data_IF_026358873363
#
_entry.id   IF_026358873363
#
_cell.length_a   1.000
_cell.length_b   1.000
_cell.length_c   1.000
_cell.angle_alpha   90.00
_cell.angle_beta   90.00
_cell.angle_gamma   90.00
#
_symmetry.space_group_name_H-M   'P 1'
#
loop_
_entity.id
_entity.type
_entity.pdbx_description
1 polymer ?
#
# COMPACT_ATOMS: atom_id res chain seq x y z
N UNK A 1 17.97 9.44 9.76
CA UNK A 1 19.01 8.64 9.12
C UNK A 1 19.75 8.43 9.95
N UNK A 2 20.21 7.21 10.97
CA UNK A 2 21.07 6.73 11.72
C UNK A 2 21.98 5.73 10.57
N UNK A 3 23.23 6.30 11.03
CA UNK A 3 24.54 5.02 10.08
C UNK A 3 25.07 4.09 10.80
N UNK A 4 24.30 3.31 11.32
CA UNK A 4 25.28 1.92 11.96
C UNK A 4 24.80 0.60 11.61
N UNK A 5 24.09 -0.12 10.34
CA UNK A 5 24.01 -1.40 10.36
C UNK A 5 25.01 -1.80 9.43
N UNK A 6 25.84 -1.23 8.40
CA UNK A 6 26.82 -1.76 6.89
C UNK A 6 27.77 -2.60 7.20
N UNK A 7 27.75 -3.58 8.74
CA UNK A 7 28.66 -4.34 8.43
C UNK A 7 29.91 -4.55 6.84
N UNK A 8 30.96 -4.47 6.89
CA UNK A 8 32.41 -4.70 6.25
C UNK A 8 31.88 -5.79 5.07
N UNK A 9 30.90 -5.90 4.45
CA UNK A 9 30.37 -7.14 3.23
C UNK A 9 29.96 -6.47 2.22
N UNK A 10 31.27 -5.90 1.61
CA UNK A 10 31.14 -5.30 0.34
C UNK A 10 29.75 -6.17 -0.86
N UNK A 11 29.90 -7.07 -0.37
CA UNK A 11 28.92 -8.06 -1.22
C UNK A 11 27.28 -7.48 -0.95
N UNK A 12 27.23 -7.24 0.48
CA UNK A 12 26.07 -6.65 1.03
C UNK A 12 25.32 -5.66 0.81
N UNK A 13 26.52 -4.55 0.43
CA UNK A 13 26.07 -3.18 -0.11
C UNK A 13 26.13 -3.32 -1.30
N UNK A 14 26.65 -4.16 -2.27
CA UNK A 14 26.26 -4.74 -3.52
C UNK A 14 24.91 -4.84 -4.03
N UNK A 15 24.44 -5.75 -2.97
CA UNK A 15 23.19 -6.58 -3.52
C UNK A 15 21.82 -5.31 -3.18
N UNK A 16 22.02 -4.66 -1.98
CA UNK A 16 21.18 -3.42 -1.85
C UNK A 16 21.00 -3.00 -2.62
N UNK A 17 22.00 -2.38 -3.11
CA UNK A 17 22.01 -0.94 -4.65
C UNK A 17 21.33 -1.88 -5.93
N UNK A 18 21.80 -2.92 -5.95
CA UNK A 18 21.12 -3.73 -7.23
C UNK A 18 19.97 -3.41 -6.83
N UNK A 19 19.41 -4.09 -5.70
CA UNK A 19 17.96 -3.98 -5.53
C UNK A 19 16.98 -2.66 -5.47
N UNK A 20 17.23 -1.72 -4.90
CA UNK A 20 17.08 -0.65 -4.94
C UNK A 20 17.18 0.36 -6.58
N UNK A 21 18.09 -0.40 -7.28
CA UNK A 21 17.90 0.11 -8.66
C UNK A 21 17.03 -1.13 -9.62
N UNK A 22 16.32 -1.92 -9.06
CA UNK A 22 15.69 -2.99 -9.82
C UNK A 22 14.26 -2.91 -9.29
N UNK A 23 13.71 -2.69 -7.69
CA UNK A 23 12.59 -2.56 -7.36
C UNK A 23 11.88 -1.26 -7.87
N UNK A 24 10.80 -0.94 -7.84
CA UNK A 24 10.07 -0.41 -8.00
C UNK A 24 9.54 0.96 -6.55
N UNK A 25 10.06 0.26 -5.26
CA UNK A 25 9.77 1.15 -4.47
C UNK A 25 11.44 0.73 -3.78
N UNK A 26 12.38 1.76 -3.13
CA UNK A 26 13.29 1.75 -2.63
C UNK A 26 13.21 1.29 -0.80
N UNK A 27 11.62 1.48 -0.59
CA UNK A 27 11.77 0.84 1.32
C UNK A 27 11.48 -0.24 0.87
N UNK A 28 11.19 -0.80 -0.68
CA UNK A 28 11.11 -2.96 -0.28
C UNK A 28 12.19 -3.36 0.09
N UNK A 29 13.18 -3.39 -0.25
CA UNK A 29 14.75 -3.28 -0.13
C UNK A 29 15.19 -3.02 1.18
N UNK A 30 14.80 -1.92 1.94
CA UNK A 30 14.93 -1.97 3.21
C UNK A 30 14.33 -2.57 4.24
N UNK A 31 12.72 -2.74 3.97
CA UNK A 31 12.21 -3.53 4.04
C UNK A 31 12.53 -5.11 4.76
N UNK A 32 12.97 -5.76 3.66
CA UNK A 32 13.64 -6.81 3.07
C UNK A 32 14.81 -6.95 4.15
N UNK A 33 15.63 -5.94 3.74
CA UNK A 33 17.06 -5.95 4.96
C UNK A 33 16.52 -5.70 6.47
N UNK A 34 15.74 -5.57 7.00
CA UNK A 34 15.13 -5.09 8.26
C UNK A 34 14.50 -6.22 8.63
N UNK A 35 13.85 -6.97 7.99
CA UNK A 35 13.45 -8.32 8.47
C UNK A 35 14.16 -9.58 8.50
N UNK A 36 14.98 -9.43 7.55
CA UNK A 36 15.81 -10.90 6.95
C UNK A 36 16.71 -10.36 8.72
N UNK A 37 17.45 -9.33 9.12
CA UNK A 37 18.23 -9.23 10.12
C UNK A 37 18.03 -9.68 11.51
N UNK A 38 16.84 -9.66 11.49
CA UNK A 38 16.12 -10.48 12.13
C UNK A 38 15.65 -12.30 13.00
N UNK A 39 16.18 -12.86 11.67
CA UNK A 39 15.98 -14.12 11.27
C UNK A 39 17.50 -14.95 11.65
N UNK A 40 17.21 -16.22 12.10
CA UNK A 40 18.03 -17.42 12.70
C UNK A 40 19.20 -17.05 11.64
N UNK A 41 19.17 -17.41 10.40
CA UNK A 41 19.86 -16.99 9.02
C UNK A 41 19.48 -16.13 8.55
N UNK A 42 20.85 -14.50 8.75
CA UNK A 42 20.00 -13.34 8.44
C UNK A 42 20.44 -13.54 7.00
N UNK A 43 21.40 -14.48 6.49
CA UNK A 43 22.19 -14.18 4.91
C UNK A 43 21.24 -15.13 3.94
N UNK A 44 21.24 -16.17 4.56
CA UNK A 44 19.57 -17.01 3.64
C UNK A 44 18.44 -15.90 3.49
N UNK A 45 18.02 -15.39 4.90
CA UNK A 45 16.50 -14.73 4.45
C UNK A 45 16.73 -13.85 3.83
N UNK A 46 17.86 -12.98 4.13
CA UNK A 46 18.11 -11.71 3.02
C UNK A 46 18.25 -11.93 1.82
N UNK A 47 19.06 -12.92 1.40
CA UNK A 47 19.08 -13.43 -0.19
C UNK A 47 17.75 -13.87 -0.83
N UNK A 48 16.94 -14.61 -0.07
CA UNK A 48 15.86 -14.77 -0.89
C UNK A 48 14.50 -13.89 -0.75
N UNK A 49 14.58 -13.04 0.10
CA UNK A 49 13.78 -11.90 0.14
C UNK A 49 14.67 -11.20 -1.13
N UNK A 50 15.37 -10.69 -1.09
CA UNK A 50 15.98 -10.00 -2.27
C UNK A 50 15.48 -10.52 -4.02
N UNK A 51 16.05 -12.20 -3.53
CA UNK A 51 15.55 -13.23 -5.16
C UNK A 51 14.03 -12.58 -5.77
N UNK A 52 13.08 -13.25 -4.00
CA UNK A 52 11.73 -12.83 -4.58
C UNK A 52 11.51 -11.04 -4.96
N UNK A 53 11.96 -10.37 -4.46
CA UNK A 53 11.57 -8.60 -4.83
C UNK A 53 12.16 -8.52 -6.13
N UNK A 54 13.07 -9.13 -6.91
CA UNK A 54 13.67 -9.36 -8.65
C UNK A 54 12.96 -10.31 -9.37
N UNK A 55 12.31 -11.10 -8.61
CA UNK A 55 11.61 -12.39 -9.53
C UNK A 55 10.48 -12.51 -10.18
N UNK A 56 9.71 -12.03 -9.64
CA UNK A 56 7.91 -11.79 -9.69
C UNK A 56 7.40 -11.08 -8.57
N UNK A 57 6.06 -10.74 -9.46
CA UNK A 57 4.87 -10.11 -9.03
C UNK A 57 4.57 -9.81 -7.65
N UNK A 58 4.89 -10.38 -6.72
CA UNK A 58 4.40 -9.95 -5.39
C UNK A 58 5.08 -9.00 -4.75
N UNK A 59 3.72 -8.23 -3.76
CA UNK A 59 4.26 -6.84 -3.49
C UNK A 59 5.11 -7.21 -2.32
N UNK A 60 6.31 -6.05 -1.67
CA UNK A 60 7.26 -6.11 -1.31
C UNK A 60 7.12 -6.84 0.06
N UNK A 61 5.90 -6.49 0.71
CA UNK A 61 5.29 -7.52 2.22
C UNK A 61 5.52 -8.68 2.01
N UNK A 62 5.10 -9.00 0.81
CA UNK A 62 4.96 -11.05 0.54
C UNK A 62 6.31 -11.41 1.37
N UNK A 63 7.21 -10.57 0.15
CA UNK A 63 8.29 -11.55 0.56
C UNK A 63 9.51 -11.21 1.13
N UNK A 64 8.97 -9.79 2.32
CA UNK A 64 9.39 -9.91 3.77
C UNK A 64 8.92 -11.22 4.64
N UNK A 65 7.08 -11.15 4.62
CA UNK A 65 7.06 -12.50 5.00
C UNK A 65 7.46 -14.19 4.88
N UNK A 66 7.43 -13.75 3.29
CA UNK A 66 8.56 -15.34 2.55
C UNK A 66 9.77 -15.51 3.35
N UNK A 67 10.57 -14.26 3.59
CA UNK A 67 12.39 -14.50 4.45
C UNK A 67 11.74 -14.85 5.43
N UNK A 68 10.98 -14.66 6.26
CA UNK A 68 10.57 -15.38 7.76
C UNK A 68 10.82 -16.51 8.09
N UNK A 69 10.22 -17.06 6.88
CA UNK A 69 10.28 -18.82 6.84
C UNK A 69 11.47 -19.12 7.13
N UNK A 70 11.57 -20.12 8.08
CA UNK A 70 12.77 -20.97 8.74
C UNK A 70 13.81 -21.91 7.76
N UNK A 71 12.41 -22.53 7.32
CA UNK A 71 12.70 -23.75 6.38
C UNK A 71 12.86 -23.57 5.13
N UNK A 72 14.06 -23.76 4.02
CA UNK A 72 13.71 -23.50 2.93
C UNK A 72 12.89 -24.26 1.94
N UNK A 73 11.99 -25.52 2.49
CA UNK A 73 11.11 -25.45 1.46
C UNK A 73 9.79 -24.50 1.07
N UNK A 74 9.82 -24.32 2.69
CA UNK A 74 8.36 -23.24 2.82
C UNK A 74 8.48 -21.91 1.92
N UNK A 75 9.98 -21.69 2.32
CA UNK A 75 10.59 -20.60 1.91
C UNK A 75 10.47 -20.29 -0.13
N UNK A 76 10.62 -21.34 -0.59
CA UNK A 76 10.96 -21.65 -2.11
C UNK A 76 9.38 -21.90 -2.75
N UNK A 77 8.52 -22.13 -1.65
CA UNK A 77 7.00 -22.23 -2.04
C UNK A 77 6.54 -21.03 -1.73
N UNK A 78 6.65 -20.32 -1.52
CA UNK A 78 6.04 -19.23 -1.05
C UNK A 78 6.60 -17.96 -2.07
N UNK A 79 7.85 -18.37 -2.33
CA UNK A 79 8.74 -17.11 -3.68
C UNK A 79 7.81 -17.68 -4.94
N UNK A 80 7.77 -18.74 -5.18
CA UNK A 80 7.28 -19.61 -6.46
C UNK A 80 6.25 -20.95 -5.86
N UNK A 81 4.90 -20.06 -6.05
CA UNK A 81 3.89 -20.83 -5.95
C UNK A 81 4.01 -21.62 -6.99
N UNK A 82 3.62 -23.12 -6.42
CA UNK A 82 3.48 -24.24 -7.81
C UNK A 82 2.24 -23.60 -8.78
N UNK A 83 2.65 -24.04 -10.28
CA UNK A 83 1.97 -23.43 -11.22
C UNK A 83 0.25 -24.55 -11.21
N UNK A 84 -0.63 -23.70 -11.48
CA UNK A 84 -1.77 -24.64 -11.44
C UNK A 84 -1.90 -25.67 -11.71
N UNK A 85 -2.57 -26.94 -11.49
CA UNK A 85 -2.59 -28.13 -12.11
C UNK A 85 -3.36 -27.95 -13.05
N UNK A 86 -2.28 -28.63 -14.48
CA UNK A 86 -2.80 -28.64 -15.57
C UNK A 86 -4.05 -29.41 -16.02
N UNK A 87 -4.60 -28.70 -16.40
CA UNK A 87 -6.24 -29.44 -16.60
C UNK A 87 -6.02 -30.34 -18.14
N UNK A 88 -5.83 -31.59 -17.56
CA UNK A 88 -6.16 -32.16 -19.38
C UNK A 88 -7.41 -32.44 -19.60
N UNK A 89 -7.70 -31.80 -21.07
CA UNK A 89 -8.91 -31.42 -21.67
C UNK A 89 -9.52 -32.63 -22.26
N UNK A 90 -10.89 -33.30 -21.84
CA UNK A 90 -11.39 -34.49 -22.40
C UNK A 90 -12.83 -34.02 -22.62
N UNK A 91 -12.50 -33.81 -24.01
CA UNK A 91 -13.97 -33.19 -24.55
C UNK A 91 -15.50 -33.39 -24.16
N UNK A 92 -16.41 -33.34 -23.60
CA UNK A 92 -17.59 -33.33 -23.74
C UNK A 92 -18.34 -32.54 -23.55
N UNK A 93 -19.42 -32.10 -24.40
CA UNK A 93 -20.30 -30.68 -24.60
C UNK A 93 -21.39 -30.77 -23.17
N UNK A 94 -21.18 -29.95 -22.40
CA UNK A 94 -22.38 -29.17 -21.71
C UNK A 94 -22.20 -27.93 -21.36
N UNK A 95 -23.31 -27.27 -21.28
CA UNK A 95 -23.83 -25.73 -21.38
C UNK A 95 -22.76 -24.84 -20.09
N UNK A 96 -22.73 -23.60 -20.64
CA UNK A 96 -22.03 -22.97 -19.98
C UNK A 96 -22.87 -22.69 -18.28
N UNK A 97 -22.53 -23.32 -17.34
CA UNK A 97 -23.17 -23.41 -15.95
C UNK A 97 -22.04 -22.23 -15.62
N UNK A 98 -22.15 -21.23 -15.04
CA UNK A 98 -21.28 -20.53 -14.33
C UNK A 98 -20.82 -20.82 -13.43
N UNK A 99 -19.72 -21.22 -13.30
CA UNK A 99 -19.28 -22.05 -11.99
C UNK A 99 -18.72 -20.64 -10.98
N UNK A 100 -19.31 -20.47 -9.85
CA UNK A 100 -19.27 -19.55 -8.90
C UNK A 100 -17.72 -19.21 -8.67
N UNK A 101 -17.39 -18.38 -9.33
CA UNK A 101 -15.91 -17.62 -8.32
C UNK A 101 -16.90 -17.36 -6.69
N UNK A 102 -17.24 -18.13 -5.89
CA UNK A 102 -17.12 -17.20 -4.76
C UNK A 102 -17.27 -18.36 -3.76
N UNK A 103 -15.94 -18.73 -3.50
CA UNK A 103 -15.92 -19.79 -1.67
C UNK A 103 -14.18 -19.60 -1.78
N UNK A 104 -13.98 -18.62 -1.00
CA UNK A 104 -12.40 -19.04 0.15
C UNK A 104 -12.32 -20.59 -0.02
N UNK A 105 -11.83 -21.35 -0.44
CA UNK A 105 -11.41 -22.31 -0.43
C UNK A 105 -10.62 -22.72 0.91
N UNK A 106 -10.74 -23.67 2.28
CA UNK A 106 -10.30 -23.76 3.53
C UNK A 106 -9.17 -24.21 3.40
N UNK A 107 -8.72 -25.21 1.92
CA UNK A 107 -7.32 -26.07 2.29
C UNK A 107 -6.47 -25.02 1.47
N UNK A 108 -6.66 -23.26 0.95
CA UNK A 108 -6.00 -22.57 0.07
C UNK A 108 -5.32 -21.68 1.22
N UNK A 109 -3.95 -21.57 1.73
CA UNK A 109 -3.29 -20.88 3.00
C UNK A 109 -4.01 -20.04 3.18
N UNK A 110 -3.87 -18.76 2.34
CA UNK A 110 -5.37 -17.40 2.69
C UNK A 110 -6.36 -17.38 2.89
N UNK A 111 -6.77 -18.42 2.84
CA UNK A 111 -8.11 -18.56 3.62
C UNK A 111 -7.95 -19.34 5.02
N UNK A 112 -6.90 -20.21 5.29
CA UNK A 112 -6.66 -20.42 6.94
C UNK A 112 -5.98 -19.66 7.59
N UNK A 113 -5.26 -18.39 6.86
CA UNK A 113 -5.15 -17.52 7.53
C UNK A 113 -6.10 -16.49 8.52
N UNK A 114 -7.51 -16.07 7.66
CA UNK A 114 -8.24 -15.92 8.04
C UNK A 114 -8.39 -16.28 9.35
N UNK A 115 -8.21 -17.79 9.93
CA UNK A 115 -8.81 -18.28 11.09
C UNK A 115 -8.08 -18.03 12.50
N UNK A 116 -6.68 -17.26 11.97
CA UNK A 116 -5.79 -17.11 13.09
C UNK A 116 -6.19 -16.21 13.89
N UNK A 117 -5.90 -16.06 15.55
CA UNK A 117 -6.56 -15.23 16.51
C UNK A 117 -6.32 -13.87 16.31
N UNK A 118 -5.54 -13.32 15.82
CA UNK A 118 -4.53 -11.95 15.13
C UNK A 118 -5.90 -11.33 13.95
N UNK A 119 -6.67 -12.55 13.14
CA UNK A 119 -7.76 -11.87 12.56
C UNK A 119 -9.10 -11.98 13.30
N UNK A 120 -9.26 -10.69 13.73
CA UNK A 120 -10.47 -10.88 14.35
C UNK A 120 -12.10 -10.61 13.65
N UNK A 121 -12.25 -10.30 12.19
CA UNK A 121 -13.33 -10.22 11.49
C UNK A 121 -12.72 -11.43 10.40
N UNK A 122 -12.45 -12.49 11.03
CA UNK A 122 -12.59 -13.76 9.77
C UNK A 122 -13.58 -13.69 8.43
N UNK A 123 -15.01 -13.71 8.74
CA UNK A 123 -15.48 -13.45 7.96
C UNK A 123 -15.24 -12.38 6.42
N UNK A 124 -15.00 -11.12 7.02
CA UNK A 124 -14.54 -10.11 5.96
C UNK A 124 -13.04 -10.34 5.82
N UNK A 125 -12.42 -11.10 5.93
CA UNK A 125 -11.21 -11.93 5.83
C UNK A 125 -10.99 -12.41 4.26
N UNK A 126 -12.16 -13.53 4.56
CA UNK A 126 -11.99 -14.68 3.93
C UNK A 126 -12.98 -14.23 2.60
N UNK A 127 -14.13 -13.02 2.56
CA UNK A 127 -14.35 -12.07 1.30
C UNK A 127 -13.70 -11.32 0.74
N UNK A 128 -12.41 -10.58 1.57
CA UNK A 128 -11.40 -10.13 0.74
C UNK A 128 -10.51 -11.03 -0.15
N UNK A 129 -10.42 -12.35 0.65
CA UNK A 129 -9.57 -13.13 -0.44
C UNK A 129 -10.13 -13.26 -1.61
N UNK A 130 -11.39 -13.72 -1.07
CA UNK A 130 -12.15 -14.31 -2.49
C UNK A 130 -12.16 -13.01 -3.96
N UNK A 131 -12.61 -11.94 -3.12
CA UNK A 131 -13.09 -11.10 -3.95
C UNK A 131 -11.05 -10.46 -4.83
N UNK A 132 -9.99 -10.29 -4.41
CA UNK A 132 -8.79 -10.26 -4.72
C UNK A 132 -8.54 -11.05 -5.55
N UNK A 133 -8.87 -12.86 -5.36
CA UNK A 133 -8.81 -13.36 -5.95
C UNK A 133 -9.21 -13.72 -7.66
N UNK A 134 -10.80 -13.12 -7.64
CA UNK A 134 -11.85 -12.92 -8.75
C UNK A 134 -11.75 -11.61 -9.62
N UNK A 135 -10.06 -11.02 -9.28
CA UNK A 135 -9.53 -9.95 -9.68
C UNK A 135 -7.84 -10.27 -10.40
N UNK A 136 -7.91 -11.70 -9.80
CA UNK A 136 -6.62 -12.14 -10.55
C UNK A 136 -5.40 -11.56 -9.41
N UNK A 137 -5.56 -11.26 -8.46
CA UNK A 137 -4.49 -10.46 -7.84
C UNK A 137 -4.51 -11.26 -6.55
N UNK A 138 -3.41 -11.01 -5.65
CA UNK A 138 -2.88 -12.20 -4.44
C UNK A 138 -3.94 -11.71 -3.45
N UNK A 139 -4.50 -12.73 -2.54
CA UNK A 139 -5.54 -12.68 -1.92
C UNK A 139 -4.38 -12.71 -0.40
N UNK A 140 -3.62 -13.25 -0.21
CA UNK A 140 -2.24 -12.85 0.89
C UNK A 140 -2.87 -11.44 1.59
N UNK A 141 -2.90 -10.40 0.40
CA UNK A 141 -3.05 -8.89 0.49
C UNK A 141 -3.95 -8.53 1.60
N UNK A 142 -5.01 -9.08 1.73
CA UNK A 142 -5.96 -9.22 3.21
C UNK A 142 -5.23 -9.62 4.39
N UNK A 143 -4.35 -10.33 4.64
CA UNK A 143 -4.05 -10.59 5.64
C UNK A 143 -2.58 -9.76 6.40
N UNK A 144 -2.45 -8.51 5.39
CA UNK A 144 -1.81 -7.59 6.15
C UNK A 144 -2.47 -6.80 6.86
N UNK A 145 -4.25 -7.12 6.94
CA UNK A 145 -5.11 -6.46 7.87
C UNK A 145 -5.27 -7.14 9.16
N UNK A 146 -5.06 -6.61 10.22
CA UNK A 146 -4.77 -7.55 11.35
C UNK A 146 -3.61 -7.67 12.11
N UNK A 147 -2.49 -7.81 11.13
CA UNK A 147 -1.15 -8.51 11.04
C UNK A 147 -0.55 -7.40 12.17
N UNK A 148 -0.46 -5.80 12.27
CA UNK A 148 -0.18 -4.68 13.46
C UNK A 148 -0.67 -5.21 14.73
N UNK A 149 -1.64 -6.04 14.85
CA UNK A 149 -1.72 -6.61 16.57
C UNK A 149 -3.21 -5.66 16.68
N UNK A 150 -4.08 -5.47 15.92
CA UNK A 150 -5.03 -4.77 15.95
C UNK A 150 -6.26 -5.42 16.28
N UNK A 151 -6.68 -5.42 17.62
CA UNK A 151 -8.07 -6.47 17.54
C UNK A 151 -9.13 -6.19 17.52
N UNK A 152 -9.46 -4.57 16.81
CA UNK A 152 -11.31 -4.06 17.09
C UNK A 152 -11.38 -4.62 15.39
N UNK A 153 -12.33 -5.46 15.41
CA UNK A 153 -12.91 -6.32 14.18
C UNK A 153 -13.45 -5.01 13.71
N UNK A 154 -14.26 -3.98 13.74
CA UNK A 154 -14.77 -3.21 12.34
C UNK A 154 -13.21 -2.24 12.15
N UNK A 155 -12.52 -2.21 12.39
CA UNK A 155 -11.05 -1.41 11.74
C UNK A 155 -10.38 -2.50 10.62
N UNK A 156 -10.65 -3.67 11.36
CA UNK A 156 -9.99 -5.01 10.46
C UNK A 156 -10.89 -4.96 9.07
N UNK A 157 -12.64 -5.39 9.36
CA UNK A 157 -13.88 -5.05 8.37
C UNK A 157 -13.62 -4.28 7.58
N UNK A 158 -13.18 -2.89 7.80
CA UNK A 158 -13.12 -1.68 7.09
C UNK A 158 -11.76 -1.98 6.55
N UNK A 159 -10.93 -2.16 6.63
CA UNK A 159 -9.58 -2.35 5.88
C UNK A 159 -9.59 -4.14 4.75
N UNK A 160 -9.88 -4.94 5.08
CA UNK A 160 -9.93 -5.78 4.55
C UNK A 160 -11.53 -5.67 3.17
N UNK A 161 -12.51 -5.07 3.77
CA UNK A 161 -13.75 -5.36 2.45
C UNK A 161 -13.88 -3.72 1.82
N UNK A 162 -13.51 -2.88 2.20
CA UNK A 162 -13.27 -1.46 1.58
C UNK A 162 -11.89 -1.07 1.27
N UNK A 163 -10.96 -0.66 1.87
CA UNK A 163 -9.83 -0.41 1.50
C UNK A 163 -8.65 -1.40 0.59
N UNK A 164 -8.41 -2.36 0.94
CA UNK A 164 -7.67 -3.40 0.30
C UNK A 164 -7.41 -3.62 -0.86
N UNK A 165 -9.35 -3.91 -1.35
CA UNK A 165 -10.11 -4.39 -2.95
C UNK A 165 -9.69 -3.31 -3.86
N UNK A 166 -9.85 -1.97 -3.11
CA UNK A 166 -9.90 -0.49 -3.73
C UNK A 166 -8.22 0.00 -3.96
N UNK A 167 -7.07 -0.44 -3.41
CA UNK A 167 -5.87 -0.05 -3.46
C UNK A 167 -5.20 -1.25 -4.59
N UNK A 168 -5.55 -2.27 -4.17
CA UNK A 168 -4.66 -3.19 -4.20
C UNK A 168 -4.40 -3.34 -5.79
N UNK A 169 -5.17 -2.61 -7.19
CA UNK A 169 -4.32 -3.12 -8.34
C UNK A 169 -3.72 -2.00 -8.49
N UNK A 170 -3.57 -0.51 -7.77
CA UNK A 170 -2.59 0.42 -7.94
C UNK A 170 -1.21 -0.35 -6.72
N UNK A 171 -1.27 -1.37 -6.39
CA UNK A 171 -0.36 -2.17 -5.71
C UNK A 171 0.11 -1.04 -4.22
N UNK A 172 -1.08 -0.35 -3.65
CA UNK A 172 -0.98 0.27 -2.44
C UNK A 172 -1.86 0.08 -1.09
N UNK A 173 -1.85 -1.53 -1.25
CA UNK A 173 -2.86 -2.03 -0.36
C UNK A 173 -2.24 -2.47 1.21
N UNK A 174 -1.01 -2.32 0.94
CA UNK A 174 0.21 -2.18 1.76
C UNK A 174 -0.19 -0.69 2.90
N UNK A 175 -0.88 0.19 2.62
CA UNK A 175 -1.34 1.38 3.60
C UNK A 175 -2.89 1.32 4.42
N UNK A 176 -3.12 0.13 3.80
CA UNK A 176 -4.68 0.15 4.74
C UNK A 176 -4.29 -0.03 5.94
N UNK A 177 -3.47 -1.55 6.56
CA UNK A 177 -3.05 -1.63 7.50
C UNK A 177 -2.09 -0.44 7.98
N UNK A 178 -1.47 -0.02 7.58
CA UNK A 178 -0.11 0.71 8.31
C UNK A 178 -0.84 2.10 8.65
N UNK A 179 -1.99 2.51 7.83
CA UNK A 179 -2.65 3.89 8.02
C UNK A 179 -4.14 3.97 8.66
N UNK A 180 -4.85 3.09 7.79
CA UNK A 180 -6.21 3.21 8.25
C UNK A 180 -7.16 1.86 9.15
N UNK A 181 -5.89 1.24 9.83
CA UNK A 181 -6.02 0.05 10.59
C UNK A 181 -5.19 0.88 11.58
N UNK A 182 -4.65 0.99 11.73
CA UNK A 182 -3.45 1.37 13.19
C UNK A 182 -4.12 2.64 13.87
N UNK A 183 -4.08 1.92 14.78
CA UNK A 183 -4.81 2.23 16.26
C UNK A 183 -4.06 3.85 16.85
N UNK A 184 -2.89 4.03 16.63
CA UNK A 184 -2.14 5.29 16.45
C UNK A 184 -2.75 6.30 15.69
N UNK A 185 -3.68 6.19 14.54
CA UNK A 185 -4.01 7.29 14.04
C UNK A 185 -5.32 7.13 13.63
N UNK A 186 -6.11 5.85 13.59
CA UNK A 186 -7.47 6.63 13.24
C UNK A 186 -8.15 6.13 15.08
N UNK A 187 -7.44 5.61 15.62
CA UNK A 187 -8.18 4.81 17.55
C UNK A 187 -8.86 3.30 16.92
N UNK A 188 -10.03 3.85 17.91
CA UNK A 188 -10.98 2.65 17.33
C UNK A 188 -12.16 3.02 16.31
N UNK A 189 -12.14 3.94 15.76
CA UNK A 189 -13.25 4.73 14.95
C UNK A 189 -13.60 4.40 13.82
N UNK A 190 -14.21 3.55 13.27
CA UNK A 190 -14.74 2.78 12.22
C UNK A 190 -14.76 3.70 10.84
N UNK A 191 -15.42 4.82 11.47
CA UNK A 191 -15.50 5.71 10.22
C UNK A 191 -14.40 6.49 10.24
N UNK A 192 -13.26 7.09 10.65
CA UNK A 192 -11.75 7.59 10.82
C UNK A 192 -11.07 6.63 9.48
N UNK A 193 -11.68 5.34 10.19
CA UNK A 193 -10.79 4.00 9.03
C UNK A 193 -11.35 4.04 7.90
N UNK A 194 -12.51 4.30 7.16
CA UNK A 194 -13.32 4.36 5.83
C UNK A 194 -12.44 5.56 5.63
N UNK A 195 -12.76 6.73 6.46
CA UNK A 195 -12.15 8.08 5.60
C UNK A 195 -11.00 7.85 4.92
N UNK A 196 -9.78 7.68 5.87
CA UNK A 196 -8.90 7.00 5.51
C UNK A 196 -8.81 5.76 4.47
N UNK A 197 -9.64 5.19 4.45
CA UNK A 197 -9.65 4.13 3.31
C UNK A 197 -9.79 5.02 1.85
N UNK A 198 -10.96 5.34 1.81
CA UNK A 198 -11.28 6.61 0.82
C UNK A 198 -10.31 7.72 -0.05
N UNK A 199 -9.33 8.39 1.38
CA UNK A 199 -8.14 8.93 0.90
C UNK A 199 -7.21 8.29 0.39
N UNK A 200 -6.62 6.91 0.85
CA UNK A 200 -5.69 6.39 0.04
C UNK A 200 -5.56 5.45 -1.11
N UNK A 201 -7.76 5.39 -1.37
CA UNK A 201 -7.55 4.59 -3.06
C UNK A 201 -7.94 5.82 -3.78
N UNK A 202 -7.91 7.02 -3.42
CA UNK A 202 -8.02 8.19 -4.43
C UNK A 202 -6.74 8.91 -4.51
N UNK A 203 -5.66 8.70 -4.10
CA UNK A 203 -4.44 9.34 -4.18
C UNK A 203 -3.09 8.37 -4.60
N UNK A 204 -2.55 8.77 -5.76
CA UNK A 204 -1.41 8.21 -6.13
C UNK A 204 -0.27 7.77 -4.72
N UNK A 205 -0.09 8.64 -4.12
CA UNK A 205 0.74 8.34 -2.49
C UNK A 205 0.00 8.20 -1.62
N UNK A 206 -0.18 6.81 -0.82
CA UNK A 206 -0.97 6.81 0.29
C UNK A 206 -0.16 7.85 1.50
N UNK A 207 1.18 7.82 1.39
CA UNK A 207 2.34 8.83 2.76
C UNK A 207 0.89 10.15 3.06
N UNK A 208 0.29 10.88 1.33
CA UNK A 208 -0.33 12.00 1.41
C UNK A 208 -1.08 11.85 2.39
N UNK A 209 -2.10 11.14 2.90
CA UNK A 209 -3.11 10.72 3.69
C UNK A 209 -2.71 10.90 5.24
N UNK A 210 -1.53 9.83 5.17
CA UNK A 210 -1.10 9.67 6.57
C UNK A 210 -0.80 11.17 7.24
N UNK A 211 -0.16 11.89 6.38
CA UNK A 211 0.64 13.33 6.67
C UNK A 211 -0.94 13.85 7.00
N UNK A 212 -1.72 13.91 6.51
CA UNK A 212 -3.06 14.60 6.83
C UNK A 212 -3.91 13.99 7.91
N UNK A 213 -3.59 12.81 8.72
CA UNK A 213 -3.90 12.30 9.69
C UNK A 213 -3.17 13.30 10.68
N UNK A 214 -1.54 13.20 10.47
CA UNK A 214 -0.66 13.10 11.73
C UNK A 214 -0.81 14.99 11.87
N UNK A 215 -1.07 15.38 10.64
CA UNK A 215 -0.72 17.43 10.97
C UNK A 215 -1.92 17.47 11.72
N UNK A 216 -3.07 16.97 11.59
CA UNK A 216 -4.74 17.40 12.47
C UNK A 216 -5.24 16.63 13.78
N UNK A 217 -3.89 15.67 13.86
CA UNK A 217 -4.45 14.76 15.24
C UNK A 217 -4.88 15.69 16.39
N UNK A 218 -3.92 16.55 16.56
CA UNK A 218 -3.30 17.42 17.79
C UNK A 218 -4.71 18.71 17.66
N UNK A 219 -5.25 18.83 16.66
CA UNK A 219 -6.19 19.81 16.54
C UNK A 219 -7.65 19.28 17.51
N UNK A 220 -8.01 20.64 17.83
CA UNK A 220 -9.09 20.68 18.93
C UNK A 220 -10.51 20.29 17.82
N UNK A 221 -10.36 20.43 16.54
CA UNK A 221 -11.47 19.66 16.01
C UNK A 221 -10.42 18.63 14.88
N UNK A 222 -9.98 17.74 15.37
CA UNK A 222 -9.25 16.99 14.44
C UNK A 222 -10.08 16.58 13.26
N UNK A 223 -11.49 15.90 13.53
CA UNK A 223 -11.94 15.27 12.42
C UNK A 223 -12.58 16.35 11.13
N UNK A 224 -12.61 17.16 11.59
CA UNK A 224 -13.28 18.54 10.38
C UNK A 224 -12.11 18.76 9.71
N UNK A 225 -10.69 18.78 10.62
CA UNK A 225 -9.18 19.22 10.08
C UNK A 225 -9.15 18.39 9.04
N UNK A 226 -9.21 17.05 9.69
CA UNK A 226 -8.51 15.65 8.41
C UNK A 226 -9.81 15.77 7.41
N UNK A 227 -11.21 15.92 7.25
CA UNK A 227 -11.71 15.75 6.37
C UNK A 227 -11.51 16.59 5.61
N UNK A 228 -11.25 18.10 6.10
CA UNK A 228 -10.74 19.32 5.20
C UNK A 228 -9.20 18.92 4.19
N UNK A 229 -8.57 18.39 5.01
CA UNK A 229 -7.17 17.67 4.07
C UNK A 229 -6.85 16.36 3.68
N UNK A 230 -8.34 15.57 3.64
CA UNK A 230 -8.58 14.48 2.52
C UNK A 230 -9.41 15.23 1.18
N UNK A 231 -10.51 15.89 1.53
CA UNK A 231 -10.77 16.52 0.92
C UNK A 231 -10.21 17.62 -0.30
N UNK A 232 -9.07 18.48 0.55
CA UNK A 232 -8.14 18.53 -0.63
C UNK A 232 -6.95 17.69 -1.48
N UNK A 233 -6.57 17.06 -0.84
CA UNK A 233 -5.55 16.03 -1.25
C UNK A 233 -6.74 15.57 -2.62
N UNK A 234 -7.69 15.27 -2.49
CA UNK A 234 -8.72 14.01 -3.68
C UNK A 234 -9.49 15.61 -5.06
N UNK A 235 -9.46 16.34 -4.15
CA UNK A 235 -10.18 17.52 -5.41
C UNK A 235 -9.16 18.62 -5.72
N UNK A 236 -8.52 18.19 -5.25
CA UNK A 236 -7.12 19.43 -6.08
C UNK A 236 -5.60 19.30 -6.56
N UNK A 237 -5.58 19.49 -7.14
CA UNK A 237 -3.69 19.66 -7.77
C UNK A 237 -2.27 19.94 -6.93
N UNK A 238 -3.07 20.12 -5.41
CA UNK A 238 -2.01 20.48 -4.32
C UNK A 238 -1.55 18.98 -4.20
N UNK A 239 -0.02 18.88 -3.37
CA UNK A 239 0.61 17.86 -2.87
C UNK A 239 -0.19 17.88 -0.85
N UNK A 240 0.26 17.22 -0.59
CA UNK A 240 -0.38 16.88 0.99
C UNK A 240 0.36 17.99 1.89
N UNK A 241 1.67 18.21 1.54
CA UNK A 241 2.65 19.40 2.32
C UNK A 241 1.76 20.52 2.31
N UNK A 242 0.54 21.07 1.12
CA UNK A 242 0.18 22.07 1.32
C UNK A 242 -1.41 21.86 1.65
N UNK A 243 -1.97 20.93 1.46
CA UNK A 243 -2.97 20.33 2.09
C UNK A 243 -3.24 20.04 3.76
N UNK A 244 -1.92 19.57 4.15
CA UNK A 244 -1.53 19.62 5.27
C UNK A 244 -1.32 20.96 5.99
N UNK A 245 -0.87 21.89 5.63
CA UNK A 245 -0.35 23.40 6.01
C UNK A 245 -1.64 23.63 6.04
N UNK A 246 -2.28 24.17 5.06
CA UNK A 246 -4.21 24.67 4.94
C UNK A 246 -4.88 23.86 5.85
N UNK A 247 -4.87 22.35 6.20
CA UNK A 247 -6.10 21.52 6.94
C UNK A 247 -5.03 22.08 8.79
N UNK A 248 -4.14 22.15 8.76
CA UNK A 248 -3.38 22.62 10.19
C UNK A 248 -3.98 24.40 11.01
N UNK A 249 -4.69 25.17 10.05
CA UNK A 249 -5.55 26.14 10.37
C UNK A 249 -6.38 26.20 11.33
N UNK A 250 -6.74 27.31 12.24
CA UNK A 250 -7.54 26.82 13.17
C UNK A 250 -9.21 26.83 13.26
N UNK A 251 -9.64 27.18 12.40
CA UNK A 251 -10.78 27.74 12.07
C UNK A 251 -11.01 27.02 10.52
N UNK A 252 -12.54 26.33 10.31
CA UNK A 252 -12.67 26.02 8.95
C UNK A 252 -12.79 26.84 7.62
N UNK A 253 -12.80 28.20 7.70
CA UNK A 253 -12.88 28.95 7.14
C UNK A 253 -10.97 29.92 6.66
N UNK A 254 -10.35 29.90 7.62
CA UNK A 254 -8.74 29.63 7.19
C UNK A 254 -8.45 28.64 6.57
N UNK A 255 -8.93 27.31 6.40
CA UNK A 255 -8.61 26.22 5.97
C UNK A 255 -8.75 26.46 4.21
N UNK A 256 -9.90 26.98 4.32
CA UNK A 256 -10.70 27.40 3.03
C UNK A 256 -10.31 28.10 2.02
N UNK A 257 -9.58 29.25 3.00
CA UNK A 257 -9.02 30.19 2.31
C UNK A 257 -7.30 30.10 1.89
N UNK A 258 -7.25 29.52 3.12
CA UNK A 258 -5.69 28.86 2.72
C UNK A 258 -5.53 28.26 1.26
N UNK A 259 -6.72 27.06 1.37
CA UNK A 259 -6.62 25.58 0.34
C UNK A 259 -6.67 26.62 -1.72
N UNK A 260 -7.59 27.61 -1.56
CA UNK A 260 -8.25 28.38 -2.40
C UNK A 260 -7.46 29.31 -3.14
N UNK A 261 -6.35 30.11 -1.97
CA UNK A 261 -5.25 30.89 -2.42
C UNK A 261 -3.86 29.76 -3.11
N UNK A 262 -3.78 28.86 -2.69
CA UNK A 262 -2.88 27.73 -2.87
C UNK A 262 -3.10 27.39 -4.19
N UNK A 263 -4.50 26.93 -4.52
CA UNK A 263 -4.78 26.45 -5.78
C UNK A 263 -4.48 27.49 -6.95
N UNK A 264 -4.74 28.83 -6.86
CA UNK A 264 -5.27 29.66 -7.64
C UNK A 264 -3.63 30.21 -7.53
N UNK A 265 -2.98 30.15 -6.86
CA UNK A 265 -0.73 30.26 -6.99
C UNK A 265 -1.06 29.12 -7.58
N UNK A 266 -1.13 27.86 -7.99
CA UNK A 266 -0.82 26.30 -8.37
C UNK A 266 -1.73 26.64 -9.93
N UNK A 267 -2.22 27.33 -10.32
CA UNK A 267 -2.98 27.19 -11.46
C UNK A 267 -2.05 28.40 -12.17
N UNK A 268 -1.74 29.74 -11.80
CA UNK A 268 -1.24 30.36 -12.32
C UNK A 268 0.52 30.12 -12.33
N UNK A 269 1.01 29.52 -11.74
CA UNK A 269 2.45 28.92 -12.07
C UNK A 269 2.18 28.22 -13.18
N UNK A 270 1.28 27.08 -13.45
CA UNK A 270 1.28 26.24 -14.33
C UNK A 270 0.94 27.42 -15.76
N UNK A 271 -0.31 27.91 -15.90
CA UNK A 271 0.00 28.94 -17.19
C UNK A 271 1.15 29.61 -17.59
N UNK A 272 2.01 30.13 -16.73
CA UNK A 272 3.28 30.97 -16.83
C UNK A 272 4.88 30.22 -17.32
N UNK A 273 4.39 28.51 -17.10
CA UNK A 273 5.49 27.62 -17.25
C UNK A 273 5.05 27.42 -18.90
N UNK A 274 4.07 26.79 -19.29
CA UNK A 274 3.45 26.86 -20.29
C UNK A 274 3.68 27.85 -21.21
N UNK A 275 3.16 29.14 -21.06
CA UNK A 275 3.82 30.42 -21.55
C UNK A 275 5.36 30.42 -22.16
N UNK A 276 6.35 30.01 -20.82
CA UNK A 276 7.38 30.14 -21.31
C UNK A 276 7.91 28.95 -22.13
N UNK A 277 7.33 27.81 -21.55
CA UNK A 277 7.86 26.84 -22.99
C UNK A 277 7.59 26.95 -24.64
N UNK A 278 6.04 27.66 -24.52
CA UNK A 278 5.74 28.20 -25.44
C UNK A 278 6.77 29.23 -26.47
N UNK A 279 7.23 30.14 -25.24
CA UNK A 279 7.85 31.33 -25.90
C UNK A 279 9.55 30.39 -26.48
N UNK A 280 9.95 29.84 -25.42
CA UNK A 280 11.25 28.83 -25.96
C UNK A 280 11.47 27.85 -27.18
N UNK A 281 10.26 27.17 -27.40
CA UNK A 281 9.67 26.28 -28.59
C UNK A 281 9.96 27.67 -29.62
N UNK A 282 8.93 28.56 -29.78
CA UNK A 282 9.40 29.81 -30.85
C UNK A 282 10.60 30.08 -31.10
N UNK A 283 11.35 30.42 -30.21
CA UNK A 283 12.80 30.90 -30.53
C UNK A 283 13.55 29.89 -30.81
N UNK A 284 13.13 28.60 -30.34
CA UNK A 284 14.16 27.50 -31.43
C UNK A 284 13.74 27.62 -32.92
N UNK A 285 12.41 28.24 -33.28
CA UNK A 285 12.47 27.80 -34.98
C UNK A 285 12.17 28.96 -35.66
N UNK A 286 12.83 29.36 -35.13
CA UNK A 286 13.33 30.82 -36.10
C UNK A 286 14.49 30.47 -36.89
N UNK A 287 14.06 30.41 -38.23
CA UNK A 287 15.50 30.34 -39.26
C UNK A 287 16.74 31.22 -38.91
N UNK A 288 17.61 30.59 -39.28
CA UNK A 288 19.16 31.42 -38.70
C UNK A 288 19.34 32.17 -40.23
#
# INVERSE_FOLDING_TARGET
>A
MQPSLVGSNVTLARQCVSCVQRASNPWDCQYCMQVSASQPDPDASRASCLDCLTSTSLGSWACGECAKMTTEPQRTECIHPPPPPSSSNSSSSSSPTNSNATSCDTTQWACQECDKPYITAPAACRTCVSAMRAKGLDGAKCLACGSGGVSDAGLQEVCMAECVPATAAAGTDWSCSQYCEAAPLVGTNVSRSRECGACVAAVSNPWDCQNCIQVTATLADADAARATCFHCLTSSALGAYTCGTCASKATPAERLDCITAASTATVGRRRQQREQEQQQERQCSQPL
#
